data_IF_512588722880
#
_entry.id   IF_512588722880
#
_cell.length_a   1.000
_cell.length_b   1.000
_cell.length_c   1.000
_cell.angle_alpha   90.00
_cell.angle_beta   90.00
_cell.angle_gamma   90.00
#
_symmetry.space_group_name_H-M   'P 1'
#
loop_
_entity.id
_entity.type
_entity.pdbx_description
1 polymer ?
2 non-polymer ?
3 non-polymer ?
4 non-polymer ?
5 water ?
#
# COMPACT_ATOMS: atom_id res chain seq x y z
N UNK A 13 2.68 4.38 -29.21
CA UNK A 13 2.00 3.49 -28.23
C UNK A 13 2.93 3.00 -27.12
N UNK A 14 2.33 2.54 -26.03
CA UNK A 14 3.06 1.90 -24.93
C UNK A 14 2.55 0.46 -24.84
N UNK A 15 3.21 -0.40 -24.05
CA UNK A 15 2.76 -1.80 -23.97
C UNK A 15 1.29 -1.96 -23.58
N UNK A 16 0.82 -1.22 -22.61
CA UNK A 16 -0.56 -1.33 -22.14
C UNK A 16 -1.44 -0.27 -22.80
N UNK A 17 -2.52 -0.73 -23.44
CA UNK A 17 -3.53 0.15 -23.99
C UNK A 17 -4.58 0.43 -22.92
N UNK A 18 -4.33 1.48 -22.13
CA UNK A 18 -5.16 1.77 -20.95
C UNK A 18 -6.62 2.04 -21.34
N UNK A 19 -7.55 1.60 -20.51
CA UNK A 19 -8.97 1.83 -20.74
C UNK A 19 -9.32 3.29 -20.57
N UNK A 20 -10.15 3.80 -21.47
CA UNK A 20 -10.72 5.13 -21.36
C UNK A 20 -12.17 5.05 -20.87
N UNK A 21 -12.62 6.07 -20.15
CA UNK A 21 -13.97 6.10 -19.59
C UNK A 21 -15.03 5.77 -20.64
N UNK A 22 -14.84 6.26 -21.86
CA UNK A 22 -15.82 6.09 -22.95
C UNK A 22 -15.90 4.63 -23.43
N UNK A 23 -14.81 3.88 -23.25
CA UNK A 23 -14.71 2.49 -23.71
C UNK A 23 -15.36 1.47 -22.78
N UNK A 24 -15.61 1.85 -21.54
CA UNK A 24 -15.97 0.89 -20.49
C UNK A 24 -17.28 0.15 -20.77
N UNK A 25 -18.26 0.85 -21.34
CA UNK A 25 -19.55 0.24 -21.64
C UNK A 25 -19.45 -0.89 -22.67
N UNK A 26 -18.43 -0.84 -23.52
CA UNK A 26 -18.23 -1.85 -24.56
C UNK A 26 -17.53 -3.12 -24.08
N UNK A 27 -17.02 -3.12 -22.86
CA UNK A 27 -16.32 -4.27 -22.33
C UNK A 27 -17.31 -5.13 -21.55
N UNK A 28 -17.42 -6.39 -21.94
CA UNK A 28 -18.34 -7.33 -21.32
C UNK A 28 -17.54 -8.39 -20.56
N UNK A 29 -17.29 -8.09 -19.29
CA UNK A 29 -16.52 -8.96 -18.43
C UNK A 29 -17.16 -10.32 -18.24
N UNK A 30 -18.49 -10.38 -18.29
CA UNK A 30 -19.23 -11.63 -18.06
C UNK A 30 -18.88 -12.72 -19.09
N UNK A 31 -18.45 -12.32 -20.28
CA UNK A 31 -18.06 -13.27 -21.32
C UNK A 31 -16.73 -13.96 -21.01
N UNK A 32 -15.89 -13.31 -20.22
CA UNK A 32 -14.45 -13.58 -20.19
C UNK A 32 -13.97 -14.63 -19.18
N UNK A 33 -13.01 -15.44 -19.61
CA UNK A 33 -12.28 -16.29 -18.69
C UNK A 33 -11.50 -15.40 -17.73
N UNK A 34 -10.97 -15.98 -16.67
CA UNK A 34 -10.17 -15.24 -15.71
C UNK A 34 -8.93 -14.61 -16.38
N UNK A 35 -8.26 -15.36 -17.24
CA UNK A 35 -7.10 -14.86 -17.99
C UNK A 35 -7.45 -13.58 -18.77
N UNK A 36 -8.59 -13.61 -19.46
CA UNK A 36 -9.03 -12.45 -20.24
C UNK A 36 -9.43 -11.27 -19.35
N UNK A 37 -10.06 -11.54 -18.21
CA UNK A 37 -10.37 -10.48 -17.24
C UNK A 37 -9.09 -9.79 -16.75
N UNK A 38 -8.04 -10.57 -16.50
CA UNK A 38 -6.78 -9.99 -16.01
C UNK A 38 -6.15 -9.05 -17.03
N UNK A 39 -6.36 -9.31 -18.32
CA UNK A 39 -5.92 -8.39 -19.37
C UNK A 39 -6.66 -7.05 -19.26
N UNK A 40 -7.92 -7.10 -18.85
CA UNK A 40 -8.69 -5.88 -18.59
C UNK A 40 -8.26 -5.18 -17.30
N UNK A 41 -8.05 -5.95 -16.22
CA UNK A 41 -7.61 -5.33 -14.96
C UNK A 41 -6.31 -4.55 -15.19
N UNK A 42 -5.38 -5.14 -15.94
CA UNK A 42 -4.10 -4.53 -16.29
C UNK A 42 -4.29 -3.19 -17.01
N UNK A 43 -5.32 -3.10 -17.85
CA UNK A 43 -5.59 -1.91 -18.65
C UNK A 43 -6.34 -0.81 -17.90
N UNK A 44 -6.75 -1.09 -16.66
CA UNK A 44 -7.30 -0.04 -15.80
C UNK A 44 -6.12 0.83 -15.39
N UNK A 45 -6.20 2.14 -15.65
CA UNK A 45 -5.14 3.03 -15.19
C UNK A 45 -5.25 3.20 -13.69
N UNK A 46 -4.42 2.47 -12.96
CA UNK A 46 -4.59 2.39 -11.50
C UNK A 46 -3.79 3.46 -10.76
N UNK A 47 -4.43 4.03 -9.75
CA UNK A 47 -3.79 4.90 -8.78
C UNK A 47 -3.82 4.19 -7.43
N UNK A 48 -2.65 3.81 -6.94
CA UNK A 48 -2.53 3.00 -5.74
C UNK A 48 -1.86 3.82 -4.63
N UNK A 49 -2.52 3.87 -3.47
CA UNK A 49 -2.13 4.75 -2.37
C UNK A 49 -1.52 4.03 -1.17
N UNK A 50 -1.68 2.71 -1.09
CA UNK A 50 -1.31 1.96 0.09
C UNK A 50 -0.59 0.67 -0.30
N UNK A 51 0.72 0.76 -0.42
CA UNK A 51 1.54 -0.40 -0.70
C UNK A 51 2.88 -0.23 -0.01
N UNK A 52 3.23 -1.21 0.83
CA UNK A 52 4.46 -1.16 1.60
C UNK A 52 5.61 -1.64 0.73
N UNK A 53 6.43 -0.71 0.28
CA UNK A 53 7.57 -1.01 -0.60
C UNK A 53 8.48 -2.07 0.00
N UNK A 54 8.71 -1.97 1.32
CA UNK A 54 9.61 -2.91 2.00
C UNK A 54 9.05 -4.34 2.13
N UNK A 55 7.77 -4.53 1.81
CA UNK A 55 7.15 -5.86 1.71
C UNK A 55 6.45 -6.04 0.37
N UNK A 56 7.05 -5.45 -0.66
CA UNK A 56 6.51 -5.50 -2.02
C UNK A 56 7.53 -6.21 -2.90
N UNK A 57 7.25 -7.45 -3.23
CA UNK A 57 8.14 -8.23 -4.08
C UNK A 57 7.44 -9.47 -4.59
N UNK A 58 8.01 -10.07 -5.63
CA UNK A 58 7.52 -11.33 -6.18
C UNK A 58 8.16 -12.49 -5.43
N UNK A 59 7.54 -13.67 -5.56
CA UNK A 59 8.10 -14.91 -5.01
C UNK A 59 9.52 -15.12 -5.50
N UNK A 60 9.70 -14.97 -6.82
CA UNK A 60 10.99 -15.22 -7.47
C UNK A 60 12.06 -14.29 -6.90
N UNK A 61 11.73 -13.01 -6.76
CA UNK A 61 12.66 -12.06 -6.18
C UNK A 61 13.03 -12.41 -4.75
N UNK A 62 12.04 -12.74 -3.94
CA UNK A 62 12.30 -13.06 -2.53
C UNK A 62 13.25 -14.25 -2.40
N UNK A 63 12.94 -15.34 -3.08
CA UNK A 63 13.79 -16.54 -3.05
C UNK A 63 15.20 -16.23 -3.55
N UNK A 64 15.32 -15.41 -4.59
CA UNK A 64 16.64 -15.00 -5.08
C UNK A 64 17.47 -14.35 -3.98
N UNK A 65 16.85 -13.51 -3.16
CA UNK A 65 17.54 -12.88 -2.02
C UNK A 65 18.01 -13.90 -1.00
N UNK A 66 17.13 -14.83 -0.64
CA UNK A 66 17.45 -15.90 0.31
C UNK A 66 18.61 -16.79 -0.18
N UNK A 67 18.70 -17.01 -1.49
CA UNK A 67 19.81 -17.78 -2.08
C UNK A 67 21.09 -16.95 -2.14
N UNK A 68 20.97 -15.68 -2.53
CA UNK A 68 22.11 -14.77 -2.65
C UNK A 68 22.96 -14.74 -1.37
N UNK A 69 22.28 -14.67 -0.23
CA UNK A 69 22.96 -14.55 1.06
C UNK A 69 23.02 -15.89 1.79
N UNK A 70 22.66 -16.97 1.10
CA UNK A 70 22.75 -18.34 1.65
C UNK A 70 22.09 -18.43 3.02
N UNK A 71 20.87 -17.90 3.11
CA UNK A 71 20.17 -17.82 4.39
C UNK A 71 19.39 -19.08 4.76
N UNK A 72 18.99 -19.87 3.76
CA UNK A 72 18.22 -21.10 4.01
C UNK A 72 18.69 -22.27 3.15
N UNK A 73 19.95 -22.70 3.34
CA UNK A 73 20.51 -23.76 2.46
C UNK A 73 19.81 -25.10 2.58
N UNK A 74 19.18 -25.35 3.73
CA UNK A 74 18.49 -26.62 3.97
C UNK A 74 17.01 -26.61 3.58
N UNK A 75 16.52 -25.50 3.03
CA UNK A 75 15.14 -25.38 2.57
C UNK A 75 15.04 -25.21 1.06
N UNK A 76 13.96 -25.73 0.47
CA UNK A 76 13.69 -25.56 -0.96
C UNK A 76 13.05 -24.21 -1.21
N UNK A 77 12.95 -23.83 -2.49
CA UNK A 77 12.33 -22.56 -2.87
C UNK A 77 10.92 -22.42 -2.26
N UNK A 78 10.09 -23.44 -2.41
CA UNK A 78 8.72 -23.40 -1.84
C UNK A 78 8.68 -23.43 -0.31
N UNK A 79 9.60 -24.17 0.32
CA UNK A 79 9.67 -24.18 1.79
C UNK A 79 10.07 -22.80 2.34
N UNK A 80 10.90 -22.09 1.57
CA UNK A 80 11.28 -20.72 1.90
C UNK A 80 10.06 -19.80 1.90
N UNK A 81 9.22 -19.90 0.88
CA UNK A 81 8.01 -19.08 0.78
C UNK A 81 7.06 -19.35 1.95
N UNK A 82 6.91 -20.62 2.33
CA UNK A 82 6.06 -21.00 3.46
C UNK A 82 6.62 -20.49 4.78
N UNK A 83 7.93 -20.59 4.94
CA UNK A 83 8.61 -20.21 6.19
C UNK A 83 8.54 -18.71 6.46
N UNK A 84 8.66 -17.92 5.40
CA UNK A 84 8.80 -16.46 5.54
C UNK A 84 7.53 -15.65 5.31
N UNK A 85 6.68 -16.11 4.38
CA UNK A 85 5.61 -15.26 3.86
C UNK A 85 4.22 -15.64 4.38
N UNK A 86 3.19 -14.98 3.85
CA UNK A 86 1.84 -15.03 4.41
C UNK A 86 0.79 -15.36 3.35
N UNK A 87 1.18 -16.11 2.32
CA UNK A 87 0.32 -16.36 1.15
C UNK A 87 -0.94 -17.14 1.51
N UNK A 88 -0.83 -18.01 2.52
CA UNK A 88 -1.97 -18.79 2.99
C UNK A 88 -2.73 -18.05 4.09
N UNK A 89 -2.26 -16.86 4.45
CA UNK A 89 -2.91 -16.05 5.47
C UNK A 89 -2.54 -16.51 6.87
N UNK A 90 -3.28 -16.01 7.86
CA UNK A 90 -3.01 -16.31 9.26
C UNK A 90 -4.14 -15.82 10.13
N UNK A 91 -3.93 -15.83 11.45
CA UNK A 91 -5.02 -15.62 12.40
C UNK A 91 -5.36 -14.16 12.61
N UNK A 92 -4.39 -13.28 12.38
CA UNK A 92 -4.50 -11.89 12.85
C UNK A 92 -3.44 -10.97 12.27
N UNK A 93 -3.64 -9.67 12.45
CA UNK A 93 -2.60 -8.68 12.17
C UNK A 93 -1.36 -8.96 13.01
N UNK A 94 -1.56 -9.35 14.26
CA UNK A 94 -0.43 -9.69 15.15
C UNK A 94 0.47 -10.74 14.54
N UNK A 95 -0.11 -11.80 14.01
CA UNK A 95 0.65 -12.87 13.36
C UNK A 95 1.40 -12.36 12.13
N UNK A 96 0.73 -11.53 11.34
CA UNK A 96 1.35 -10.91 10.18
C UNK A 96 2.61 -10.10 10.56
N UNK A 97 2.47 -9.27 11.58
CA UNK A 97 3.58 -8.43 12.04
C UNK A 97 4.77 -9.28 12.45
N UNK A 98 4.53 -10.39 13.15
CA UNK A 98 5.63 -11.28 13.54
C UNK A 98 6.28 -11.94 12.35
N UNK A 99 5.49 -12.31 11.36
CA UNK A 99 6.03 -12.95 10.16
C UNK A 99 6.88 -11.96 9.37
N UNK A 100 6.40 -10.72 9.25
CA UNK A 100 7.12 -9.68 8.53
C UNK A 100 8.52 -9.44 9.13
N UNK A 101 8.65 -9.59 10.44
CA UNK A 101 9.95 -9.48 11.10
C UNK A 101 10.97 -10.48 10.52
N UNK A 102 10.50 -11.68 10.16
CA UNK A 102 11.36 -12.72 9.59
C UNK A 102 11.89 -12.31 8.22
N UNK A 103 11.02 -11.69 7.43
CA UNK A 103 11.35 -11.22 6.08
C UNK A 103 12.53 -10.26 6.06
N UNK A 104 12.71 -9.51 7.14
CA UNK A 104 13.85 -8.59 7.27
C UNK A 104 15.22 -9.26 7.14
N UNK A 105 15.28 -10.59 7.23
CA UNK A 105 16.47 -11.35 6.88
C UNK A 105 17.08 -10.94 5.52
N UNK A 106 16.25 -10.44 4.60
CA UNK A 106 16.75 -10.07 3.28
C UNK A 106 17.35 -8.68 3.17
N UNK A 107 17.20 -7.87 4.22
CA UNK A 107 17.68 -6.49 4.21
C UNK A 107 19.16 -6.44 4.60
N UNK A 108 19.95 -7.20 3.85
CA UNK A 108 21.34 -7.50 4.20
C UNK A 108 22.27 -6.32 3.95
N UNK A 109 21.97 -5.55 2.91
CA UNK A 109 22.81 -4.43 2.51
C UNK A 109 22.01 -3.46 1.63
N UNK A 110 22.68 -2.41 1.15
CA UNK A 110 22.01 -1.36 0.37
C UNK A 110 21.79 -1.73 -1.10
N UNK A 111 22.58 -2.67 -1.62
CA UNK A 111 22.39 -3.13 -3.00
C UNK A 111 21.05 -3.86 -3.15
N UNK A 112 20.75 -4.77 -2.22
CA UNK A 112 19.51 -5.53 -2.30
C UNK A 112 18.30 -4.61 -2.08
N UNK A 113 18.45 -3.60 -1.23
CA UNK A 113 17.37 -2.64 -1.00
C UNK A 113 17.06 -1.84 -2.27
N UNK A 114 18.12 -1.38 -2.94
CA UNK A 114 17.96 -0.68 -4.21
C UNK A 114 17.26 -1.57 -5.24
N UNK A 115 17.66 -2.83 -5.31
CA UNK A 115 17.12 -3.77 -6.29
C UNK A 115 15.66 -4.09 -6.00
N UNK A 116 15.33 -4.20 -4.72
CA UNK A 116 13.96 -4.42 -4.28
C UNK A 116 13.09 -3.25 -4.77
N UNK A 117 13.58 -2.03 -4.53
CA UNK A 117 12.88 -0.83 -4.97
C UNK A 117 12.68 -0.81 -6.49
N UNK A 118 13.74 -1.11 -7.25
CA UNK A 118 13.67 -1.10 -8.71
C UNK A 118 12.62 -2.09 -9.21
N UNK A 119 12.69 -3.32 -8.71
CA UNK A 119 11.76 -4.35 -9.13
C UNK A 119 10.33 -4.05 -8.69
N UNK A 120 10.16 -3.45 -7.51
CA UNK A 120 8.84 -3.08 -7.04
C UNK A 120 8.17 -2.08 -7.99
N UNK A 121 8.90 -1.04 -8.37
CA UNK A 121 8.38 -0.05 -9.33
C UNK A 121 8.11 -0.69 -10.69
N UNK A 122 9.04 -1.47 -11.20
CA UNK A 122 8.86 -2.06 -12.52
C UNK A 122 7.62 -2.96 -12.59
N UNK A 123 7.41 -3.77 -11.56
CA UNK A 123 6.24 -4.65 -11.57
C UNK A 123 4.93 -3.88 -11.52
N UNK A 124 4.89 -2.79 -10.76
CA UNK A 124 3.70 -1.92 -10.75
C UNK A 124 3.44 -1.33 -12.15
N UNK A 125 4.51 -0.90 -12.81
CA UNK A 125 4.42 -0.44 -14.21
C UNK A 125 3.83 -1.52 -15.11
N UNK A 126 4.34 -2.75 -15.02
CA UNK A 126 3.88 -3.87 -15.83
C UNK A 126 2.41 -4.19 -15.56
N UNK A 127 1.98 -3.94 -14.33
CA UNK A 127 0.60 -4.22 -13.90
C UNK A 127 -0.39 -3.13 -14.31
N UNK A 128 0.10 -2.00 -14.84
CA UNK A 128 -0.80 -0.91 -15.27
C UNK A 128 -1.13 0.11 -14.18
N UNK A 129 -0.23 0.26 -13.21
CA UNK A 129 -0.34 1.35 -12.25
C UNK A 129 0.31 2.58 -12.86
N UNK A 130 -0.41 3.70 -12.86
CA UNK A 130 0.10 4.96 -13.40
C UNK A 130 0.51 5.93 -12.30
N UNK A 131 -0.10 5.80 -11.13
CA UNK A 131 0.22 6.65 -9.97
C UNK A 131 0.43 5.74 -8.77
N UNK A 132 1.63 5.81 -8.19
CA UNK A 132 2.06 4.88 -7.13
C UNK A 132 2.61 5.66 -5.94
N UNK A 133 1.92 5.61 -4.81
CA UNK A 133 2.50 6.07 -3.55
C UNK A 133 3.00 4.86 -2.81
N UNK A 134 4.32 4.72 -2.77
CA UNK A 134 4.97 3.68 -1.97
C UNK A 134 5.26 4.21 -0.58
N UNK A 135 5.09 3.36 0.42
CA UNK A 135 5.46 3.70 1.77
C UNK A 135 6.46 2.67 2.29
N UNK A 136 7.36 3.10 3.17
CA UNK A 136 8.27 2.17 3.83
C UNK A 136 8.65 2.65 5.22
N UNK A 137 9.08 1.71 6.06
CA UNK A 137 9.53 2.00 7.40
C UNK A 137 11.04 1.93 7.48
N UNK A 138 11.71 3.10 7.63
CA UNK A 138 13.17 3.07 7.77
C UNK A 138 13.64 2.16 8.90
N UNK A 139 12.97 2.22 10.05
CA UNK A 139 13.38 1.43 11.21
C UNK A 139 13.16 -0.06 10.99
N UNK A 140 12.10 -0.41 10.27
CA UNK A 140 11.82 -1.81 9.91
C UNK A 140 12.90 -2.39 8.99
N UNK A 141 13.34 -1.60 8.02
CA UNK A 141 14.38 -2.04 7.11
C UNK A 141 15.76 -2.10 7.82
N UNK A 142 15.98 -1.21 8.79
CA UNK A 142 17.30 -1.05 9.43
C UNK A 142 17.65 -2.05 10.53
N UNK A 143 16.66 -2.60 11.24
CA UNK A 143 16.95 -3.26 12.52
C UNK A 143 17.73 -4.57 12.40
N UNK A 144 17.42 -5.38 11.38
CA UNK A 144 17.96 -6.75 11.31
C UNK A 144 19.49 -6.77 11.17
N UNK A 145 20.02 -5.90 10.30
CA UNK A 145 21.48 -5.81 10.11
C UNK A 145 22.09 -4.47 10.57
N UNK A 146 21.35 -3.75 11.41
CA UNK A 146 21.80 -2.49 11.99
C UNK A 146 22.27 -1.51 10.91
N UNK A 147 21.43 -1.34 9.90
CA UNK A 147 21.76 -0.46 8.78
C UNK A 147 21.51 1.01 9.11
N UNK A 148 22.08 1.87 8.29
CA UNK A 148 21.97 3.33 8.44
C UNK A 148 20.76 3.81 7.65
N UNK A 149 19.77 4.37 8.35
CA UNK A 149 18.53 4.81 7.69
C UNK A 149 18.77 5.85 6.58
N UNK A 150 19.79 6.67 6.72
CA UNK A 150 20.18 7.60 5.65
C UNK A 150 20.57 6.86 4.37
N UNK A 151 21.29 5.75 4.51
CA UNK A 151 21.75 4.97 3.36
C UNK A 151 20.66 4.06 2.81
N UNK A 152 19.77 3.58 3.68
CA UNK A 152 18.55 2.89 3.23
C UNK A 152 17.74 3.81 2.31
N UNK A 153 17.47 5.02 2.81
CA UNK A 153 16.69 6.01 2.05
C UNK A 153 17.34 6.34 0.71
N UNK A 154 18.65 6.56 0.74
CA UNK A 154 19.42 6.82 -0.47
C UNK A 154 19.24 5.71 -1.51
N UNK A 155 19.32 4.47 -1.05
CA UNK A 155 19.18 3.30 -1.93
C UNK A 155 17.79 3.23 -2.57
N UNK A 156 16.75 3.46 -1.77
CA UNK A 156 15.37 3.39 -2.24
C UNK A 156 15.11 4.52 -3.24
N UNK A 157 15.51 5.74 -2.90
CA UNK A 157 15.30 6.88 -3.79
C UNK A 157 16.04 6.68 -5.12
N UNK A 158 17.28 6.19 -5.04
CA UNK A 158 18.08 5.91 -6.24
C UNK A 158 17.42 4.86 -7.12
N UNK A 159 16.99 3.75 -6.52
CA UNK A 159 16.32 2.67 -7.25
C UNK A 159 15.06 3.11 -7.96
N UNK A 160 14.23 3.88 -7.26
CA UNK A 160 13.00 4.41 -7.87
C UNK A 160 13.34 5.39 -9.00
N UNK A 161 14.26 6.32 -8.75
CA UNK A 161 14.65 7.31 -9.76
C UNK A 161 15.14 6.64 -11.05
N UNK A 162 15.97 5.61 -10.90
CA UNK A 162 16.56 4.94 -12.06
C UNK A 162 15.50 4.23 -12.90
N UNK A 163 14.53 3.58 -12.25
CA UNK A 163 13.49 2.89 -13.01
C UNK A 163 12.50 3.85 -13.65
N UNK A 164 12.07 4.89 -12.92
CA UNK A 164 11.13 5.85 -13.51
C UNK A 164 11.77 6.61 -14.67
N UNK A 165 13.09 6.87 -14.59
CA UNK A 165 13.80 7.46 -15.71
C UNK A 165 13.88 6.51 -16.90
N UNK A 166 14.20 5.23 -16.66
CA UNK A 166 14.19 4.24 -17.73
C UNK A 166 12.83 4.16 -18.41
N UNK A 167 11.78 4.25 -17.60
CA UNK A 167 10.39 4.17 -18.07
C UNK A 167 9.85 5.49 -18.63
N UNK A 168 10.70 6.51 -18.77
CA UNK A 168 10.28 7.81 -19.30
C UNK A 168 9.11 8.40 -18.49
N UNK A 169 9.13 8.16 -17.18
CA UNK A 169 8.09 8.66 -16.26
C UNK A 169 6.66 8.25 -16.65
N UNK A 170 6.49 7.08 -17.24
CA UNK A 170 5.17 6.56 -17.58
C UNK A 170 4.46 5.99 -16.36
N UNK A 171 5.22 5.78 -15.29
CA UNK A 171 4.66 5.60 -13.95
C UNK A 171 5.22 6.71 -13.07
N UNK A 172 4.35 7.33 -12.29
CA UNK A 172 4.74 8.35 -11.33
C UNK A 172 4.68 7.75 -9.94
N UNK A 173 5.78 7.91 -9.22
CA UNK A 173 5.98 7.28 -7.93
C UNK A 173 6.30 8.37 -6.89
N UNK A 174 5.63 8.32 -5.76
CA UNK A 174 5.96 9.17 -4.61
C UNK A 174 6.21 8.26 -3.40
N UNK A 175 6.88 8.79 -2.38
CA UNK A 175 7.20 8.01 -1.20
C UNK A 175 6.54 8.60 0.05
N UNK A 176 6.10 7.70 0.92
CA UNK A 176 5.69 8.01 2.28
C UNK A 176 6.58 7.32 3.30
N UNK A 177 6.70 7.95 4.46
CA UNK A 177 7.49 7.43 5.56
C UNK A 177 6.58 6.83 6.63
N UNK A 178 6.91 5.63 7.10
CA UNK A 178 6.14 4.95 8.16
C UNK A 178 6.95 4.91 9.46
N UNK A 179 6.38 5.47 10.53
CA UNK A 179 6.82 5.17 11.90
C UNK A 179 5.96 4.03 12.38
N UNK A 180 6.57 2.92 12.81
CA UNK A 180 5.79 1.73 13.12
C UNK A 180 6.04 1.17 14.51
N UNK A 181 5.19 0.24 14.90
CA UNK A 181 5.23 -0.40 16.21
C UNK A 181 5.27 -1.92 16.01
N UNK A 182 6.06 -2.61 16.83
CA UNK A 182 6.03 -4.07 16.86
C UNK A 182 7.26 -4.79 16.33
N UNK A 183 8.35 -4.07 16.09
CA UNK A 183 9.63 -4.71 15.79
C UNK A 183 10.70 -4.06 16.65
N UNK A 184 11.86 -4.72 16.76
CA UNK A 184 12.96 -4.17 17.54
C UNK A 184 13.46 -2.89 16.89
N UNK A 185 13.89 -1.95 17.74
CA UNK A 185 14.36 -0.63 17.28
C UNK A 185 13.29 0.22 16.58
N UNK A 186 12.02 0.00 16.92
CA UNK A 186 10.94 0.85 16.43
C UNK A 186 10.96 2.16 17.20
N UNK A 187 10.64 3.27 16.52
CA UNK A 187 10.74 4.59 17.13
C UNK A 187 9.95 5.61 16.31
N UNK A 188 8.75 5.93 16.79
CA UNK A 188 7.86 6.83 16.05
C UNK A 188 8.44 8.24 16.00
N UNK A 189 8.92 8.75 17.13
CA UNK A 189 9.50 10.09 17.13
C UNK A 189 10.66 10.19 16.14
N UNK A 190 11.57 9.22 16.13
CA UNK A 190 12.72 9.24 15.24
C UNK A 190 12.29 9.14 13.78
N UNK A 191 11.24 8.36 13.53
CA UNK A 191 10.69 8.22 12.18
C UNK A 191 10.10 9.54 11.70
N UNK A 192 9.36 10.23 12.57
CA UNK A 192 8.83 11.57 12.25
C UNK A 192 9.94 12.57 11.93
N UNK A 193 10.97 12.61 12.78
CA UNK A 193 12.11 13.50 12.53
C UNK A 193 12.79 13.18 11.21
N UNK A 194 12.92 11.89 10.91
CA UNK A 194 13.54 11.45 9.66
C UNK A 194 12.71 11.88 8.47
N UNK A 195 11.40 11.70 8.58
CA UNK A 195 10.46 12.11 7.54
C UNK A 195 10.59 13.61 7.22
N UNK A 196 10.60 14.42 8.26
CA UNK A 196 10.71 15.88 8.10
C UNK A 196 12.06 16.29 7.54
N UNK A 197 13.12 15.67 8.06
CA UNK A 197 14.47 15.82 7.50
C UNK A 197 14.51 15.59 6.00
N UNK A 198 13.76 14.59 5.53
CA UNK A 198 13.67 14.24 4.12
C UNK A 198 12.32 14.60 3.50
N UNK A 199 11.77 15.74 3.93
CA UNK A 199 10.51 16.28 3.44
C UNK A 199 10.46 16.43 1.92
N UNK A 200 11.61 16.72 1.31
CA UNK A 200 11.72 16.84 -0.15
C UNK A 200 11.38 15.55 -0.89
N UNK A 201 11.58 14.41 -0.22
CA UNK A 201 11.37 13.08 -0.80
C UNK A 201 10.08 12.42 -0.32
N UNK A 202 9.54 12.86 0.82
CA UNK A 202 8.36 12.23 1.38
C UNK A 202 7.12 13.09 1.20
N UNK A 203 6.01 12.50 0.75
CA UNK A 203 4.78 13.25 0.54
C UNK A 203 3.75 13.05 1.64
N UNK A 204 4.04 12.12 2.55
CA UNK A 204 3.13 11.79 3.64
C UNK A 204 3.76 10.94 4.72
N UNK A 205 3.09 10.88 5.87
CA UNK A 205 3.57 10.14 7.02
C UNK A 205 2.49 9.23 7.58
N UNK A 206 2.90 8.03 7.99
CA UNK A 206 2.01 6.92 8.32
C UNK A 206 2.46 6.28 9.63
N UNK A 207 1.54 5.55 10.25
CA UNK A 207 1.89 4.60 11.30
C UNK A 207 1.27 3.25 10.97
N UNK A 208 2.10 2.21 11.02
CA UNK A 208 1.66 0.83 10.82
C UNK A 208 2.28 -0.12 11.83
N UNK A 209 2.15 -1.42 11.56
CA UNK A 209 2.54 -2.45 12.50
C UNK A 209 1.33 -2.76 13.37
N UNK A 210 1.56 -2.96 14.66
CA UNK A 210 0.47 -3.15 15.61
C UNK A 210 -0.41 -1.90 15.55
N UNK A 211 -1.73 -2.10 15.54
CA UNK A 211 -2.66 -0.97 15.51
C UNK A 211 -2.80 -0.41 16.92
N UNK A 212 -2.21 0.76 17.14
CA UNK A 212 -2.24 1.42 18.44
C UNK A 212 -3.07 2.70 18.32
N UNK A 213 -3.64 3.13 19.45
CA UNK A 213 -4.34 4.41 19.53
C UNK A 213 -3.28 5.52 19.54
N UNK A 214 -3.27 6.30 18.46
CA UNK A 214 -2.19 7.24 18.21
C UNK A 214 -2.42 8.60 18.87
N UNK A 215 -3.50 8.73 19.64
CA UNK A 215 -3.73 9.90 20.49
C UNK A 215 -2.54 10.18 21.41
N UNK A 216 -1.90 9.12 21.91
CA UNK A 216 -0.76 9.30 22.82
C UNK A 216 0.46 9.91 22.14
N UNK A 217 0.46 9.93 20.81
CA UNK A 217 1.50 10.59 20.03
C UNK A 217 1.02 11.88 19.34
N UNK A 218 -0.05 12.47 19.88
CA UNK A 218 -0.66 13.68 19.32
C UNK A 218 0.35 14.77 18.95
N UNK A 219 1.32 15.00 19.83
CA UNK A 219 2.30 16.06 19.64
C UNK A 219 3.19 15.81 18.43
N UNK A 220 3.60 14.57 18.24
CA UNK A 220 4.48 14.21 17.12
C UNK A 220 3.75 14.37 15.79
N UNK A 221 2.53 13.84 15.73
CA UNK A 221 1.73 13.94 14.51
C UNK A 221 1.33 15.38 14.18
N UNK A 222 1.01 16.19 15.20
CA UNK A 222 0.70 17.61 15.00
C UNK A 222 1.87 18.31 14.31
N UNK A 223 3.07 18.06 14.82
CA UNK A 223 4.30 18.66 14.31
C UNK A 223 4.57 18.28 12.85
N UNK A 224 4.46 16.99 12.54
CA UNK A 224 4.61 16.55 11.16
C UNK A 224 3.56 17.23 10.26
N UNK A 225 2.29 17.15 10.64
CA UNK A 225 1.19 17.68 9.85
C UNK A 225 1.30 19.20 9.65
N UNK A 226 1.60 19.91 10.72
CA UNK A 226 1.72 21.38 10.67
C UNK A 226 2.95 21.83 9.88
N UNK A 227 3.92 20.93 9.70
CA UNK A 227 5.08 21.15 8.85
C UNK A 227 4.77 20.99 7.35
N UNK A 228 3.53 20.59 7.02
CA UNK A 228 3.12 20.47 5.62
C UNK A 228 3.26 19.06 5.06
N UNK A 229 3.40 18.07 5.94
CA UNK A 229 3.40 16.67 5.53
C UNK A 229 2.09 16.05 5.99
N UNK A 230 1.18 15.77 5.05
CA UNK A 230 -0.11 15.21 5.45
C UNK A 230 -0.01 13.78 5.99
N UNK A 231 -1.04 13.38 6.71
CA UNK A 231 -1.08 12.11 7.40
C UNK A 231 -2.09 11.13 6.81
N UNK A 232 -1.64 9.89 6.73
CA UNK A 232 -2.52 8.76 6.48
C UNK A 232 -2.00 7.64 7.37
N UNK A 233 -2.78 7.24 8.38
CA UNK A 233 -2.33 6.22 9.31
C UNK A 233 -3.22 5.00 9.25
N UNK A 234 -2.64 3.84 9.58
CA UNK A 234 -3.40 2.61 9.70
C UNK A 234 -4.34 2.74 10.89
N UNK A 235 -5.63 2.54 10.65
CA UNK A 235 -6.63 2.57 11.71
C UNK A 235 -7.89 1.87 11.20
N UNK A 236 -8.58 1.17 12.09
CA UNK A 236 -9.78 0.43 11.73
C UNK A 236 -9.53 -0.79 10.87
N UNK A 237 -8.35 -1.37 10.98
CA UNK A 237 -8.01 -2.62 10.31
C UNK A 237 -8.29 -3.81 11.22
N UNK A 238 -7.78 -3.73 12.44
CA UNK A 238 -7.72 -4.89 13.34
C UNK A 238 -9.06 -5.13 14.05
N UNK A 239 -9.75 -6.21 13.68
CA UNK A 239 -11.07 -6.50 14.25
C UNK A 239 -11.03 -6.99 15.68
N UNK A 240 -9.85 -7.33 16.19
CA UNK A 240 -9.72 -7.85 17.55
C UNK A 240 -9.76 -6.73 18.59
N UNK A 241 -9.58 -5.48 18.18
CA UNK A 241 -9.59 -4.37 19.14
C UNK A 241 -11.01 -4.20 19.69
N UNK A 242 -11.14 -3.92 21.01
CA UNK A 242 -12.44 -3.95 21.68
C UNK A 242 -13.35 -2.75 21.42
N UNK A 243 -12.84 -1.75 20.70
CA UNK A 243 -13.62 -0.55 20.35
C UNK A 243 -13.03 0.09 19.10
N UNK A 244 -13.61 1.21 18.65
CA UNK A 244 -13.11 1.95 17.49
C UNK A 244 -12.33 3.21 17.84
N UNK A 245 -11.72 3.24 19.03
CA UNK A 245 -10.96 4.40 19.50
C UNK A 245 -9.86 4.84 18.54
N UNK A 246 -9.18 3.89 17.92
CA UNK A 246 -8.07 4.19 17.00
C UNK A 246 -8.55 5.05 15.82
N UNK A 247 -9.76 4.77 15.33
CA UNK A 247 -10.38 5.53 14.24
C UNK A 247 -10.75 6.94 14.69
N UNK A 248 -11.40 7.05 15.85
CA UNK A 248 -11.74 8.37 16.38
C UNK A 248 -10.48 9.23 16.56
N UNK A 249 -9.41 8.63 17.08
CA UNK A 249 -8.16 9.38 17.29
C UNK A 249 -7.53 9.79 15.96
N UNK A 250 -7.51 8.87 15.00
CA UNK A 250 -6.94 9.17 13.69
C UNK A 250 -7.65 10.36 13.06
N UNK A 251 -8.98 10.35 13.13
CA UNK A 251 -9.80 11.38 12.50
C UNK A 251 -9.77 12.69 13.29
N UNK A 252 -10.06 12.62 14.58
CA UNK A 252 -10.30 13.81 15.39
C UNK A 252 -9.05 14.43 16.00
N UNK A 253 -8.04 13.61 16.30
CA UNK A 253 -6.83 14.10 16.97
C UNK A 253 -5.71 14.31 15.94
N UNK A 254 -5.48 13.29 15.11
CA UNK A 254 -4.43 13.36 14.09
C UNK A 254 -4.84 14.18 12.87
N UNK A 255 -6.16 14.28 12.63
CA UNK A 255 -6.68 15.04 11.49
C UNK A 255 -6.08 14.52 10.19
N UNK A 256 -6.15 13.20 10.05
CA UNK A 256 -5.60 12.55 8.88
C UNK A 256 -6.43 12.95 7.66
N UNK A 257 -5.80 12.93 6.50
CA UNK A 257 -6.47 13.15 5.22
C UNK A 257 -6.97 11.85 4.60
N UNK A 258 -6.32 10.73 4.92
CA UNK A 258 -6.73 9.41 4.47
C UNK A 258 -6.50 8.44 5.62
N UNK A 259 -7.15 7.27 5.57
CA UNK A 259 -6.95 6.21 6.56
C UNK A 259 -6.52 4.92 5.86
N UNK A 260 -5.43 4.32 6.33
CA UNK A 260 -5.03 2.98 5.91
C UNK A 260 -6.01 1.93 6.39
N UNK A 261 -6.60 1.19 5.44
CA UNK A 261 -7.68 0.24 5.71
C UNK A 261 -8.97 0.95 6.06
N UNK A 262 -9.16 1.29 7.34
CA UNK A 262 -10.38 1.93 7.81
C UNK A 262 -11.68 1.16 7.63
N UNK A 263 -11.62 -0.14 7.40
CA UNK A 263 -12.83 -0.92 7.09
C UNK A 263 -13.80 -1.00 8.27
N UNK A 264 -13.29 -0.85 9.50
CA UNK A 264 -14.16 -0.88 10.68
C UNK A 264 -15.03 0.38 10.81
N UNK A 265 -14.79 1.38 9.96
CA UNK A 265 -15.70 2.52 9.81
C UNK A 265 -17.12 2.06 9.51
N UNK A 266 -17.24 0.95 8.78
CA UNK A 266 -18.54 0.36 8.40
C UNK A 266 -19.40 -0.04 9.60
N UNK A 267 -18.78 -0.24 10.75
CA UNK A 267 -19.47 -0.64 11.98
C UNK A 267 -20.12 0.54 12.73
N UNK A 268 -19.98 1.76 12.22
CA UNK A 268 -20.48 2.94 12.92
C UNK A 268 -21.00 4.00 11.97
N UNK A 269 -22.29 4.32 12.06
CA UNK A 269 -22.84 5.39 11.22
C UNK A 269 -22.20 6.73 11.56
N UNK A 270 -21.85 6.95 12.83
CA UNK A 270 -21.19 8.19 13.23
C UNK A 270 -19.90 8.39 12.45
N UNK A 271 -19.07 7.36 12.41
CA UNK A 271 -17.79 7.42 11.71
C UNK A 271 -17.97 7.52 10.18
N UNK A 272 -18.95 6.80 9.64
CA UNK A 272 -19.29 6.91 8.22
C UNK A 272 -19.61 8.35 7.86
N UNK A 273 -20.50 8.99 8.63
CA UNK A 273 -20.85 10.39 8.41
C UNK A 273 -19.65 11.31 8.58
N UNK A 274 -18.83 11.02 9.59
CA UNK A 274 -17.63 11.81 9.88
C UNK A 274 -16.64 11.75 8.72
N UNK A 275 -16.29 10.55 8.28
CA UNK A 275 -15.34 10.41 7.17
C UNK A 275 -15.86 11.07 5.90
N UNK A 276 -17.15 10.92 5.63
CA UNK A 276 -17.76 11.57 4.48
C UNK A 276 -17.70 13.10 4.60
N UNK A 277 -18.07 13.63 5.76
CA UNK A 277 -18.07 15.08 5.99
C UNK A 277 -16.67 15.69 5.88
N UNK A 278 -15.67 14.96 6.32
CA UNK A 278 -14.28 15.43 6.27
C UNK A 278 -13.55 15.12 4.95
N UNK A 279 -14.26 14.50 4.00
CA UNK A 279 -13.69 14.08 2.72
C UNK A 279 -12.44 13.20 2.91
N UNK A 280 -12.50 12.31 3.90
CA UNK A 280 -11.43 11.36 4.14
C UNK A 280 -11.64 10.14 3.23
N UNK A 281 -10.54 9.65 2.64
CA UNK A 281 -10.56 8.43 1.84
C UNK A 281 -9.99 7.24 2.60
N UNK A 282 -10.67 6.10 2.50
CA UNK A 282 -10.21 4.86 3.11
C UNK A 282 -9.43 4.07 2.07
N UNK A 283 -8.18 3.76 2.39
CA UNK A 283 -7.30 3.04 1.49
C UNK A 283 -7.54 1.56 1.76
N UNK A 284 -8.49 0.98 1.03
CA UNK A 284 -8.91 -0.40 1.30
C UNK A 284 -8.00 -1.43 0.64
N UNK A 285 -7.69 -2.49 1.39
CA UNK A 285 -6.77 -3.55 0.97
C UNK A 285 -7.50 -4.89 1.10
N UNK A 286 -8.34 -5.22 0.10
CA UNK A 286 -9.27 -6.36 0.21
C UNK A 286 -8.60 -7.68 0.60
N UNK A 287 -7.60 -8.11 -0.16
CA UNK A 287 -6.98 -9.42 0.05
C UNK A 287 -6.29 -9.49 1.42
N UNK A 288 -5.57 -8.43 1.78
CA UNK A 288 -4.97 -8.33 3.10
C UNK A 288 -5.98 -8.61 4.22
N UNK A 289 -7.14 -7.97 4.13
CA UNK A 289 -8.16 -8.09 5.17
C UNK A 289 -8.65 -9.53 5.31
N UNK A 290 -8.88 -10.19 4.18
CA UNK A 290 -9.32 -11.58 4.20
C UNK A 290 -8.24 -12.52 4.75
N UNK A 291 -7.00 -12.35 4.29
CA UNK A 291 -5.90 -13.22 4.73
C UNK A 291 -5.54 -13.04 6.22
N UNK A 292 -5.78 -11.85 6.76
CA UNK A 292 -5.51 -11.57 8.17
C UNK A 292 -6.75 -11.73 9.06
N UNK A 293 -7.87 -12.20 8.48
CA UNK A 293 -9.13 -12.42 9.18
C UNK A 293 -9.75 -11.14 9.76
N UNK A 294 -9.49 -10.02 9.11
CA UNK A 294 -10.13 -8.75 9.47
C UNK A 294 -11.41 -8.54 8.67
N UNK A 295 -11.65 -9.45 7.73
CA UNK A 295 -12.94 -9.60 7.08
C UNK A 295 -13.18 -11.11 7.05
N UNK A 296 -14.43 -11.53 7.27
CA UNK A 296 -14.75 -12.96 7.35
C UNK A 296 -14.56 -13.66 6.00
N UNK A 297 -14.88 -12.96 4.92
CA UNK A 297 -14.72 -13.47 3.58
C UNK A 297 -14.76 -12.29 2.63
N UNK A 298 -14.34 -12.49 1.39
CA UNK A 298 -14.44 -11.42 0.40
C UNK A 298 -15.91 -11.05 0.14
N UNK A 299 -16.79 -12.06 0.18
CA UNK A 299 -18.25 -11.89 0.02
C UNK A 299 -18.89 -10.93 1.01
N UNK A 300 -18.26 -10.81 2.18
CA UNK A 300 -18.75 -9.95 3.24
C UNK A 300 -17.74 -8.86 3.57
N UNK A 301 -16.85 -8.53 2.63
CA UNK A 301 -15.89 -7.48 2.89
C UNK A 301 -16.63 -6.13 3.00
N UNK A 302 -16.32 -5.33 4.03
CA UNK A 302 -17.02 -4.05 4.24
C UNK A 302 -16.95 -3.01 3.11
N UNK A 303 -16.02 -3.16 2.16
CA UNK A 303 -15.87 -2.17 1.08
C UNK A 303 -17.18 -1.95 0.29
N UNK A 304 -17.95 -3.01 0.08
CA UNK A 304 -19.23 -2.89 -0.60
C UNK A 304 -20.17 -1.94 0.16
N UNK A 305 -20.36 -2.19 1.45
CA UNK A 305 -21.20 -1.35 2.29
C UNK A 305 -20.71 0.10 2.30
N UNK A 306 -19.39 0.27 2.48
CA UNK A 306 -18.79 1.59 2.55
C UNK A 306 -18.96 2.34 1.23
N UNK A 307 -18.73 1.65 0.13
CA UNK A 307 -18.87 2.27 -1.19
C UNK A 307 -20.32 2.70 -1.43
N UNK A 308 -21.26 1.81 -1.09
CA UNK A 308 -22.70 2.11 -1.22
C UNK A 308 -23.16 3.23 -0.29
N UNK A 309 -22.51 3.37 0.86
CA UNK A 309 -22.85 4.41 1.83
C UNK A 309 -22.35 5.79 1.42
N UNK A 310 -21.52 5.85 0.38
CA UNK A 310 -21.03 7.12 -0.17
C UNK A 310 -19.64 7.51 0.33
N UNK A 311 -18.95 6.59 1.00
CA UNK A 311 -17.61 6.84 1.51
C UNK A 311 -16.61 6.70 0.37
N UNK A 312 -15.63 7.60 0.31
CA UNK A 312 -14.57 7.48 -0.68
C UNK A 312 -13.63 6.36 -0.26
N UNK A 313 -13.48 5.38 -1.16
CA UNK A 313 -12.62 4.23 -0.96
C UNK A 313 -11.76 4.04 -2.21
N UNK A 314 -10.54 3.54 -2.03
CA UNK A 314 -9.70 3.12 -3.15
C UNK A 314 -9.17 1.71 -2.91
N UNK A 315 -8.68 1.10 -3.97
CA UNK A 315 -8.24 -0.29 -3.98
C UNK A 315 -6.74 -0.33 -3.92
N UNK A 316 -6.19 -1.20 -3.08
CA UNK A 316 -4.77 -1.25 -2.77
C UNK A 316 -4.31 -2.67 -2.49
N UNK A 317 -3.02 -2.95 -2.70
CA UNK A 317 -2.46 -4.32 -2.55
C UNK A 317 -1.85 -4.60 -1.17
N UNK A 318 -1.49 -3.52 -0.47
CA UNK A 318 -0.88 -3.59 0.86
C UNK A 318 0.56 -4.15 0.86
N UNK A 319 0.71 -5.46 0.71
CA UNK A 319 2.01 -6.12 0.84
C UNK A 319 2.09 -7.29 -0.14
N UNK A 320 2.29 -6.97 -1.43
CA UNK A 320 2.42 -7.98 -2.48
C UNK A 320 3.43 -9.09 -2.15
N UNK A 321 4.53 -8.74 -1.50
CA UNK A 321 5.53 -9.72 -1.08
C UNK A 321 5.02 -10.70 -0.05
N UNK A 322 4.35 -10.20 0.97
CA UNK A 322 3.82 -11.06 2.03
C UNK A 322 2.71 -12.00 1.54
N UNK A 323 1.85 -11.52 0.65
CA UNK A 323 0.67 -12.26 0.20
C UNK A 323 0.87 -12.96 -1.14
N UNK A 324 2.01 -12.71 -1.78
CA UNK A 324 2.31 -13.21 -3.11
C UNK A 324 1.17 -12.93 -4.07
N UNK A 325 0.71 -11.67 -4.02
CA UNK A 325 -0.35 -11.18 -4.88
C UNK A 325 0.13 -9.91 -5.56
N UNK A 326 -0.68 -9.39 -6.47
CA UNK A 326 -0.45 -8.07 -7.04
C UNK A 326 -1.77 -7.31 -7.06
N UNK A 327 -1.71 -6.04 -7.41
CA UNK A 327 -2.87 -5.14 -7.35
C UNK A 327 -4.05 -5.63 -8.20
N UNK A 328 -3.77 -6.23 -9.35
CA UNK A 328 -4.86 -6.79 -10.19
C UNK A 328 -5.63 -7.94 -9.52
N UNK A 329 -4.98 -8.66 -8.61
CA UNK A 329 -5.67 -9.67 -7.81
C UNK A 329 -6.77 -9.06 -6.93
N UNK A 330 -6.49 -7.89 -6.35
CA UNK A 330 -7.49 -7.21 -5.54
C UNK A 330 -8.69 -6.78 -6.39
N UNK A 331 -8.43 -6.26 -7.59
CA UNK A 331 -9.49 -5.97 -8.57
C UNK A 331 -10.29 -7.22 -8.93
N UNK A 332 -9.60 -8.32 -9.24
CA UNK A 332 -10.29 -9.58 -9.55
C UNK A 332 -11.24 -9.99 -8.43
N UNK A 333 -10.76 -9.92 -7.19
CA UNK A 333 -11.57 -10.34 -6.04
C UNK A 333 -12.82 -9.49 -5.87
N UNK A 334 -12.68 -8.18 -6.04
CA UNK A 334 -13.81 -7.26 -5.92
C UNK A 334 -14.86 -7.47 -7.00
N UNK A 335 -14.41 -7.67 -8.23
CA UNK A 335 -15.31 -8.03 -9.32
C UNK A 335 -16.05 -9.34 -9.05
N UNK A 336 -15.31 -10.41 -8.76
CA UNK A 336 -15.90 -11.75 -8.67
C UNK A 336 -16.79 -11.95 -7.45
N UNK A 337 -16.37 -11.41 -6.30
CA UNK A 337 -17.07 -11.67 -5.05
C UNK A 337 -18.08 -10.59 -4.67
N UNK A 338 -17.87 -9.36 -5.10
CA UNK A 338 -18.70 -8.24 -4.68
C UNK A 338 -19.33 -7.43 -5.83
N UNK A 339 -19.21 -7.94 -7.06
CA UNK A 339 -19.90 -7.31 -8.20
C UNK A 339 -19.51 -5.86 -8.46
N UNK A 340 -18.25 -5.50 -8.21
CA UNK A 340 -17.76 -4.17 -8.59
C UNK A 340 -17.64 -4.15 -10.12
N UNK A 341 -17.88 -2.99 -10.71
CA UNK A 341 -17.85 -2.81 -12.16
C UNK A 341 -16.64 -1.98 -12.59
N UNK A 342 -16.39 -1.93 -13.89
CA UNK A 342 -15.31 -1.09 -14.41
C UNK A 342 -15.56 0.38 -14.07
N UNK A 343 -16.82 0.78 -14.12
CA UNK A 343 -17.20 2.15 -13.80
C UNK A 343 -16.87 2.47 -12.33
N UNK A 344 -17.09 1.50 -11.45
CA UNK A 344 -16.75 1.66 -10.04
C UNK A 344 -15.23 1.82 -9.90
N UNK A 345 -14.48 0.92 -10.54
CA UNK A 345 -13.01 0.97 -10.49
C UNK A 345 -12.43 2.29 -10.96
N UNK A 346 -12.98 2.81 -12.07
CA UNK A 346 -12.53 4.09 -12.63
C UNK A 346 -12.76 5.24 -11.66
N UNK A 347 -13.95 5.25 -11.07
CA UNK A 347 -14.32 6.27 -10.07
C UNK A 347 -13.40 6.22 -8.87
N UNK A 348 -13.12 5.02 -8.37
CA UNK A 348 -12.24 4.88 -7.21
C UNK A 348 -10.82 5.32 -7.49
N UNK A 349 -10.32 5.04 -8.70
CA UNK A 349 -8.98 5.47 -9.06
C UNK A 349 -8.88 7.00 -9.21
N UNK A 350 -9.94 7.61 -9.69
CA UNK A 350 -9.99 9.06 -9.77
C UNK A 350 -10.08 9.70 -8.38
N UNK A 351 -10.80 9.07 -7.46
CA UNK A 351 -10.77 9.51 -6.06
C UNK A 351 -9.35 9.42 -5.50
N UNK A 352 -8.68 8.29 -5.77
CA UNK A 352 -7.31 8.10 -5.32
C UNK A 352 -6.41 9.20 -5.86
N UNK A 353 -6.55 9.51 -7.14
CA UNK A 353 -5.81 10.61 -7.76
C UNK A 353 -6.07 11.92 -7.02
N UNK A 354 -7.34 12.22 -6.77
CA UNK A 354 -7.72 13.46 -6.09
C UNK A 354 -7.11 13.53 -4.69
N UNK A 355 -7.12 12.40 -3.97
CA UNK A 355 -6.65 12.36 -2.59
C UNK A 355 -5.17 12.04 -2.45
N UNK A 356 -4.50 11.78 -3.58
CA UNK A 356 -3.06 11.53 -3.57
C UNK A 356 -2.31 12.73 -3.02
N UNK A 357 -1.20 12.43 -2.34
CA UNK A 357 -0.31 13.44 -1.74
C UNK A 357 0.73 13.96 -2.73
N UNK A 358 0.74 13.41 -3.95
CA UNK A 358 1.66 13.80 -5.01
C UNK A 358 1.43 15.25 -5.44
N UNK A 359 2.46 15.88 -5.99
CA UNK A 359 2.38 17.27 -6.47
C UNK A 359 1.21 17.47 -7.44
N UNK A 360 0.45 18.53 -7.24
CA UNK A 360 -0.77 18.74 -8.03
C UNK A 360 -0.47 18.92 -9.52
N UNK A 361 0.68 19.52 -9.86
CA UNK A 361 1.07 19.64 -11.28
C UNK A 361 1.23 18.28 -11.95
N UNK A 362 1.79 17.32 -11.22
CA UNK A 362 1.93 15.95 -11.74
C UNK A 362 0.57 15.28 -11.86
N UNK A 363 -0.24 15.39 -10.81
CA UNK A 363 -1.56 14.78 -10.80
C UNK A 363 -2.47 15.31 -11.90
N UNK A 364 -2.36 16.60 -12.19
CA UNK A 364 -3.15 17.23 -13.26
C UNK A 364 -2.83 16.61 -14.62
N UNK A 365 -1.56 16.31 -14.85
CA UNK A 365 -1.13 15.68 -16.09
C UNK A 365 -1.66 14.26 -16.20
N UNK A 366 -1.66 13.53 -15.08
CA UNK A 366 -2.12 12.15 -15.03
C UNK A 366 -3.63 12.14 -15.29
N UNK A 367 -4.35 13.07 -14.65
CA UNK A 367 -5.79 13.21 -14.86
C UNK A 367 -6.13 13.46 -16.33
N UNK A 368 -5.42 14.39 -16.96
CA UNK A 368 -5.66 14.71 -18.37
C UNK A 368 -5.32 13.55 -19.31
N UNK A 369 -4.31 12.77 -18.96
CA UNK A 369 -3.86 11.65 -19.78
C UNK A 369 -4.78 10.41 -19.72
N UNK A 370 -5.36 10.15 -18.55
CA UNK A 370 -6.10 8.89 -18.33
C UNK A 370 -7.58 9.05 -17.94
N UNK A 371 -7.94 10.17 -17.32
CA UNK A 371 -9.29 10.35 -16.77
C UNK A 371 -10.03 11.48 -17.46
X LIG B 1 -0.67 -1.41 5.29
X LIG C 1 6.26 -1.28 5.92
X LIG C 1 6.63 -2.29 6.84
X LIG C 1 5.90 -2.04 8.14
X LIG C 1 4.46 -1.92 7.87
X LIG C 1 6.04 -3.16 9.17
X LIG C 1 5.87 -2.57 10.47
X LIG C 1 4.85 -4.03 8.81
X LIG C 1 4.42 -4.85 9.89
X LIG C 1 3.79 -2.97 8.60
X LIG C 1 2.62 -3.37 7.81
X LIG C 1 2.60 -3.79 6.54
X LIG C 1 1.31 -4.03 6.19
X LIG C 1 0.54 -3.73 7.23
X LIG C 1 -0.82 -3.76 7.48
X LIG C 1 -1.65 -4.14 6.53
X LIG C 1 -1.30 -3.41 8.68
X LIG C 1 -0.47 -3.01 9.64
X LIG C 1 0.83 -2.96 9.45
X LIG C 1 1.37 -3.31 8.27
X LIG D 1 17.46 11.74 -6.14
X LIG D 1 18.20 10.84 -6.24
X LIG D 1 18.89 9.53 -6.25
X LIG E 1 -24.79 4.18 5.73
X LIG E 1 -24.86 5.30 5.41
X LIG E 1 -24.60 6.61 4.76
#
# INVERSE_FOLDING_TARGET
>A
XAHHHHHHXNILQEPIDFLKKEELKNIDLSQMSKKERYKIWKRIPKCELHCHLDLCFSADFFVSCIRKYNLQPNLSDEEVLDYYLFAKGGKSLGEFVEKAIKVADIFHDYEVIEDLAKHAVFNKYKEGVVLMEFRYSPTFVAFKYNLDIELIHQAIVKGIKEVVELLDHKIHVALMCIGDTGHEAANIKASADFCLKHKADFVGFDHGGHEVDLKEYKEIFDYVRESGVPLSVHAGEDVTLPNLNTLYSAIQVLKVERIGHGIRVAESQELIDMVKEKNILLEVCPISNVLLKNAKSMDTHPIRQLYDAGVKVSVNSDDPGMFLTNINDDYEELYTHLNFTLEDFMKMNEWALEKSFMDSNIKDKIKNLYF
>B hetero
1 ZN ZN
>C hetero
1 ADN O5' C5' C4' O4' C3' O3' C2' O2' C1' N9 C8 N7 C5 C6 N6 N1 C2 N3 C4
>D hetero
1 CCN N C1 C2
>E hetero
1 CCN N C1 C2
#
